data_IF_196691331953
#
_entry.id   IF_196691331953
#
_cell.length_a   1.000
_cell.length_b   1.000
_cell.length_c   1.000
_cell.angle_alpha   90.00
_cell.angle_beta   90.00
_cell.angle_gamma   90.00
#
_symmetry.space_group_name_H-M   'P 1'
#
loop_
_entity.id
_entity.type
_entity.pdbx_description
1 polymer ?
#
# COMPACT_ATOMS: atom_id res chain seq x y z
N UNK A 1 -6.67 -33.97 8.23
CA UNK A 1 -6.39 -33.88 7.16
C UNK A 1 -7.80 -32.78 6.64
N UNK A 2 -7.86 -31.58 6.86
CA UNK A 2 -8.55 -30.62 6.29
C UNK A 2 -7.79 -29.20 5.97
N UNK A 3 -6.99 -29.31 5.03
CA UNK A 3 -6.43 -27.94 4.86
C UNK A 3 -7.51 -26.79 3.98
N UNK A 4 -7.87 -25.29 4.72
CA UNK A 4 -8.04 -24.45 4.15
C UNK A 4 -7.14 -23.59 3.95
N UNK A 5 -6.93 -23.35 2.59
CA UNK A 5 -5.63 -22.20 2.22
C UNK A 5 -6.38 -21.09 1.48
N UNK A 6 -5.37 -20.24 2.17
CA UNK A 6 -6.23 -18.87 1.70
C UNK A 6 -5.14 -18.26 1.02
N UNK A 7 -5.97 -17.99 -0.04
CA UNK A 7 -4.48 -16.72 -1.16
C UNK A 7 -4.65 -15.36 -1.40
N UNK A 8 -3.34 -14.56 -1.16
CA UNK A 8 -2.94 -13.32 -1.40
C UNK A 8 -3.71 -12.52 -2.49
N UNK A 9 -4.13 -11.76 -2.70
CA UNK A 9 -4.51 -11.24 -4.12
C UNK A 9 -3.34 -10.39 -4.40
N UNK A 10 -2.98 -10.55 -5.48
CA UNK A 10 -1.90 -9.04 -6.22
C UNK A 10 -2.97 -8.43 -7.35
N UNK A 11 -3.53 -7.24 -7.31
CA UNK A 11 -3.85 -6.64 -7.97
C UNK A 11 -3.20 -5.55 -9.05
N UNK A 12 -3.60 -5.31 -10.22
CA UNK A 12 -2.53 -4.53 -11.55
C UNK A 12 -3.78 -3.14 -12.05
N UNK A 13 -3.27 -2.51 -12.10
CA UNK A 13 -3.87 -1.28 -12.93
C UNK A 13 -2.76 -0.82 -14.68
N UNK A 14 -3.71 -1.01 -15.25
CA UNK A 14 -3.01 -0.91 -16.56
C UNK A 14 -2.78 0.24 -17.42
N UNK A 15 -4.12 1.24 -16.99
CA UNK A 15 -3.89 2.03 -17.61
C UNK A 15 -5.13 3.42 -17.24
N UNK A 16 -4.29 4.96 -16.67
CA UNK A 16 -5.05 5.85 -16.03
C UNK A 16 -5.25 6.91 -17.08
N UNK A 17 -6.35 7.42 -17.13
CA UNK A 17 -7.23 8.08 -18.00
C UNK A 17 -7.73 9.47 -17.17
N UNK A 18 -6.86 10.50 -17.17
CA UNK A 18 -7.34 12.05 -16.65
C UNK A 18 -6.18 13.32 -16.66
N UNK A 19 -6.36 13.99 -15.79
CA UNK A 19 -6.00 15.57 -16.01
C UNK A 19 -5.37 15.65 -14.70
N UNK A 20 -4.45 16.35 -14.24
CA UNK A 20 -3.90 16.52 -12.94
C UNK A 20 -3.71 18.15 -12.43
N UNK A 21 -4.15 18.26 -11.23
CA UNK A 21 -3.65 19.17 -10.50
C UNK A 21 -3.82 18.82 -8.56
N UNK A 22 -2.64 18.67 -8.21
CA UNK A 22 -2.75 18.93 -6.66
C UNK A 22 -0.87 18.51 -6.78
N UNK A 23 -0.04 19.53 -5.42
CA UNK A 23 0.92 19.94 -5.27
C UNK A 23 1.36 18.60 -4.01
N UNK A 24 2.61 18.29 -4.58
CA UNK A 24 2.97 17.27 -3.70
C UNK A 24 4.15 17.67 -2.52
N UNK A 25 4.23 17.38 -1.59
CA UNK A 25 5.18 17.94 -0.27
C UNK A 25 5.80 16.78 -0.53
N UNK A 26 7.23 16.95 -0.71
CA UNK A 26 8.59 16.16 -0.02
C UNK A 26 9.16 16.48 1.16
N UNK A 27 8.98 15.93 1.92
CA UNK A 27 9.70 16.16 3.41
C UNK A 27 11.12 15.49 3.21
N UNK A 28 12.08 16.38 4.10
CA UNK A 28 13.29 15.80 4.47
C UNK A 28 13.22 15.06 6.25
N UNK A 29 13.63 14.12 6.08
CA UNK A 29 14.07 13.38 7.29
C UNK A 29 15.45 13.79 8.28
N UNK A 30 15.94 13.43 8.63
CA UNK A 30 17.23 13.53 9.09
C UNK A 30 17.96 12.89 10.58
N UNK A 31 18.91 12.02 9.95
CA UNK A 31 19.69 10.81 10.15
C UNK A 31 19.75 9.60 8.81
N UNK A 32 20.00 9.05 9.67
CA UNK A 32 20.82 7.38 8.52
C UNK A 32 19.49 6.80 8.00
N UNK A 33 18.22 7.01 8.30
CA UNK A 33 17.07 6.36 7.73
C UNK A 33 17.40 7.05 6.36
N UNK A 34 17.57 8.56 5.79
CA UNK A 34 17.38 9.60 5.41
C UNK A 34 18.43 8.80 4.11
N UNK A 35 19.42 8.54 3.53
CA UNK A 35 20.29 7.64 3.20
C UNK A 35 19.29 6.70 2.19
N UNK A 36 18.70 5.58 3.29
CA UNK A 36 18.19 4.50 2.43
C UNK A 36 16.80 5.02 1.85
N UNK A 37 16.81 5.89 2.24
CA UNK A 37 14.54 6.86 1.44
C UNK A 37 15.42 7.59 0.29
N UNK A 38 16.73 8.64 0.48
CA UNK A 38 17.14 9.20 -0.53
C UNK A 38 17.97 8.20 -1.67
N UNK A 39 18.50 7.02 -0.95
CA UNK A 39 19.11 6.32 -2.29
C UNK A 39 18.23 4.96 -2.90
N UNK A 40 17.76 4.68 -1.56
CA UNK A 40 16.62 3.60 -1.97
C UNK A 40 15.22 3.67 -3.21
N UNK A 41 14.92 2.70 -3.88
CA UNK A 41 14.04 3.46 -5.06
C UNK A 41 12.32 3.02 -4.12
N UNK A 42 12.16 4.23 -2.91
CA UNK A 42 11.10 3.70 -2.35
C UNK A 42 10.88 5.17 -2.09
N UNK A 43 9.60 5.44 -2.29
CA UNK A 43 8.64 6.87 -2.73
C UNK A 43 7.83 6.95 -1.52
N UNK A 44 8.06 8.10 -0.57
CA UNK A 44 6.78 8.15 0.81
C UNK A 44 6.20 9.06 0.55
N UNK A 45 5.02 9.28 1.10
CA UNK A 45 3.99 10.15 0.97
C UNK A 45 2.98 10.14 2.15
N UNK A 46 2.63 11.67 3.02
CA UNK A 46 1.80 11.36 4.00
C UNK A 46 0.54 12.15 3.58
N UNK A 47 0.03 11.76 4.27
CA UNK A 47 -1.33 12.38 4.25
C UNK A 47 -1.81 13.09 5.83
N UNK A 48 -1.78 14.61 5.49
CA UNK A 48 -1.66 15.59 6.30
C UNK A 48 -2.84 16.27 6.49
N UNK A 49 -3.59 16.56 7.88
CA UNK A 49 -4.48 17.33 8.31
C UNK A 49 -3.83 18.14 9.03
N UNK A 50 -3.75 19.46 9.02
CA UNK A 50 -2.62 20.80 9.71
C UNK A 50 -1.35 20.60 10.05
N UNK A 51 -0.49 19.89 11.29
CA UNK A 51 0.15 19.45 11.53
C UNK A 51 0.38 17.61 12.13
N UNK A 52 -1.17 17.31 12.04
CA UNK A 52 -1.33 15.69 12.04
C UNK A 52 -1.22 14.94 11.30
N UNK A 53 -0.59 14.01 11.02
CA UNK A 53 -0.37 12.87 10.28
C UNK A 53 -1.74 11.82 10.24
N UNK A 54 -2.26 11.57 9.37
CA UNK A 54 -3.34 10.84 9.19
C UNK A 54 -3.59 9.53 8.28
N UNK A 55 -2.13 9.68 7.71
CA UNK A 55 -1.87 8.42 6.94
C UNK A 55 -0.73 8.42 6.01
N UNK A 56 -0.48 7.45 5.81
CA UNK A 56 0.73 7.40 4.61
C UNK A 56 0.84 6.32 3.31
N UNK A 57 1.53 6.22 2.30
CA UNK A 57 1.98 4.97 1.23
C UNK A 57 2.99 5.30 0.88
N UNK A 58 3.85 3.95 0.69
CA UNK A 58 4.96 4.16 -0.31
C UNK A 58 4.43 3.16 -1.36
N UNK A 59 5.87 3.87 -2.43
CA UNK A 59 5.63 3.23 -3.71
C UNK A 59 7.37 2.61 -3.56
N UNK A 60 7.24 1.35 -4.19
CA UNK A 60 8.26 1.14 -4.75
C UNK A 60 8.37 1.25 -6.09
N UNK A 61 9.68 1.19 -6.32
CA UNK A 61 10.30 2.06 -7.43
C UNK A 61 11.35 1.10 -8.04
N UNK A 62 11.81 0.41 -7.81
CA UNK A 62 12.80 -0.91 -7.60
C UNK A 62 12.90 -0.67 -9.40
N UNK A 63 11.49 -1.15 -10.05
CA UNK A 63 11.24 -1.44 -11.53
C UNK A 63 10.42 -0.27 -11.64
N UNK A 64 10.98 0.58 -12.51
CA UNK A 64 9.74 2.14 -13.11
C UNK A 64 8.84 1.63 -14.17
N UNK A 65 8.99 0.76 -14.53
CA UNK A 65 7.93 0.13 -15.65
C UNK A 65 6.83 -0.64 -14.90
N UNK A 66 6.75 -0.88 -13.49
CA UNK A 66 6.05 -2.11 -12.55
C UNK A 66 5.84 -1.19 -11.36
N UNK A 67 5.91 -0.46 -10.55
CA UNK A 67 5.51 0.29 -9.79
C UNK A 67 5.03 -0.49 -8.87
N UNK A 68 5.49 -1.01 -7.46
CA UNK A 68 4.30 -1.51 -6.74
C UNK A 68 4.03 -0.40 -5.33
N UNK A 69 2.72 -0.40 -5.12
CA UNK A 69 2.33 0.47 -3.93
C UNK A 69 2.66 -0.85 -2.86
N UNK A 70 3.63 -0.53 -2.01
CA UNK A 70 4.08 -1.27 -0.83
C UNK A 70 3.15 -1.50 0.10
N UNK A 71 3.35 -0.40 0.65
CA UNK A 71 2.55 0.00 2.20
C UNK A 71 1.00 1.23 1.69
N UNK A 72 0.06 1.29 2.38
CA UNK A 72 -1.00 2.12 2.31
C UNK A 72 -1.86 1.71 3.82
N UNK A 73 -1.66 3.05 4.52
CA UNK A 73 -2.37 3.06 5.57
C UNK A 73 -2.77 4.36 5.94
N UNK A 74 -3.85 4.26 6.79
CA UNK A 74 -4.73 5.42 7.45
C UNK A 74 -4.57 5.33 9.10
N UNK A 75 -4.08 6.30 9.90
CA UNK A 75 -3.88 6.03 11.37
C UNK A 75 -5.69 5.83 12.16
N UNK A 76 -6.01 5.55 12.61
CA UNK A 76 -7.06 5.57 12.92
C UNK A 76 -8.03 6.47 13.71
N UNK A 77 -7.93 7.60 13.85
CA UNK A 77 -8.44 8.93 13.82
C UNK A 77 -9.05 9.72 12.81
N UNK A 78 -8.45 8.67 11.66
CA UNK A 78 -9.02 8.92 9.97
C UNK A 78 -9.74 8.11 9.25
N UNK A 79 -9.68 6.75 9.77
CA UNK A 79 -10.62 5.95 9.25
C UNK A 79 -12.11 6.55 9.72
N UNK A 80 -13.23 5.66 8.67
CA UNK A 80 -14.38 5.88 8.76
C UNK A 80 -14.74 7.70 8.08
N UNK A 81 -13.88 8.50 7.83
CA UNK A 81 -14.03 10.07 7.59
C UNK A 81 -13.97 10.01 5.93
N UNK A 82 -14.29 8.62 5.43
CA UNK A 82 -14.07 9.08 3.78
C UNK A 82 -13.24 8.88 3.08
N UNK A 83 -11.85 9.44 3.84
CA UNK A 83 -10.38 9.93 3.26
C UNK A 83 -10.06 9.45 2.25
N UNK A 84 -10.33 7.50 2.68
CA UNK A 84 -9.19 6.98 2.80
C UNK A 84 -9.22 7.02 0.64
N UNK A 85 -10.24 6.96 0.50
CA UNK A 85 -10.74 6.59 -1.35
C UNK A 85 -10.01 7.87 -2.01
N UNK A 86 -10.09 8.95 -1.59
CA UNK A 86 -9.34 10.46 -2.23
C UNK A 86 -7.92 9.79 -1.82
N UNK A 87 -7.52 9.37 -0.82
CA UNK A 87 -5.99 9.55 -0.64
C UNK A 87 -5.24 8.25 -1.37
N UNK A 88 -6.16 6.89 -1.38
CA UNK A 88 -5.95 5.92 -2.46
C UNK A 88 -5.84 6.36 -3.47
N UNK A 89 -7.06 7.17 -4.49
CA UNK A 89 -6.85 7.77 -5.35
C UNK A 89 -5.16 8.62 -5.89
N UNK A 90 -5.18 9.49 -4.92
CA UNK A 90 -3.94 10.34 -5.01
C UNK A 90 -2.70 9.27 -4.59
N UNK A 91 -2.45 8.13 -4.18
CA UNK A 91 -1.61 7.31 -4.33
C UNK A 91 -1.20 6.84 -5.84
N UNK A 92 -2.44 6.15 -6.34
CA UNK A 92 -2.27 5.95 -7.92
C UNK A 92 -2.07 6.80 -8.85
N UNK A 93 -2.69 8.09 -8.53
CA UNK A 93 -2.02 9.28 -9.50
C UNK A 93 -0.18 9.49 -9.61
N UNK A 94 -0.17 9.25 -8.21
CA UNK A 94 1.64 9.97 -8.00
C UNK A 94 2.01 8.13 -8.44
N UNK A 95 2.12 7.43 -8.45
CA UNK A 95 2.50 6.45 -9.12
C UNK A 95 2.19 6.30 -11.01
N UNK A 96 1.39 6.61 -11.12
CA UNK A 96 1.20 6.87 -12.79
C UNK A 96 1.99 8.31 -13.33
N UNK A 97 2.38 9.13 -12.29
CA UNK A 97 2.82 10.40 -13.02
C UNK A 97 4.38 9.94 -13.41
N UNK A 98 4.54 8.84 -12.47
CA UNK A 98 6.25 8.24 -12.79
C UNK A 98 6.57 7.71 -14.19
N UNK A 99 5.38 7.62 -14.59
CA UNK A 99 5.32 7.06 -16.04
C UNK A 99 5.40 5.23 -16.38
N UNK A 100 4.79 4.43 -15.49
CA UNK A 100 5.06 2.91 -15.46
C UNK A 100 3.94 2.32 -16.70
N UNK A 101 4.34 1.23 -16.62
CA UNK A 101 3.13 0.76 -17.74
C UNK A 101 2.35 -0.19 -16.92
N UNK A 102 2.54 -0.81 -15.58
CA UNK A 102 1.56 -1.24 -14.56
C UNK A 102 2.03 -0.43 -13.11
N UNK A 103 0.81 -0.21 -12.42
CA UNK A 103 1.23 0.21 -11.08
C UNK A 103 0.16 -1.39 -10.29
N UNK A 104 0.98 -1.99 -9.53
CA UNK A 104 1.04 -3.25 -8.75
C UNK A 104 0.52 -3.27 -6.99
N UNK A 105 -0.59 -3.73 -6.57
CA UNK A 105 -0.99 -3.73 -5.02
C UNK A 105 -0.73 -5.23 -4.58
N UNK A 106 -0.59 -5.59 -3.71
CA UNK A 106 -0.38 -6.88 -2.74
C UNK A 106 -1.69 -6.63 -1.83
N UNK A 107 -2.47 -7.38 -1.68
CA UNK A 107 -3.11 -7.38 -0.05
C UNK A 107 -3.59 -8.78 0.08
N UNK A 108 -3.23 -8.46 1.55
CA UNK A 108 -3.40 -10.02 2.21
C UNK A 108 -4.57 -9.74 3.13
N UNK A 109 -5.18 -11.48 3.52
CA UNK A 109 -5.95 -11.34 4.47
C UNK A 109 -6.03 -11.21 6.00
N UNK A 110 -4.47 -10.80 6.06
CA UNK A 110 -3.93 -9.96 7.60
C UNK A 110 -4.43 -8.08 7.09
N UNK A 111 -4.62 -7.66 6.23
CA UNK A 111 -5.25 -6.83 5.85
C UNK A 111 -6.69 -5.78 6.49
N UNK A 112 -6.86 -4.82 6.73
CA UNK A 112 -7.86 -4.60 6.88
C UNK A 112 -9.45 -5.14 5.95
N UNK A 113 -10.01 -5.36 6.39
CA UNK A 113 -11.66 -6.00 5.34
C UNK A 113 -11.67 -5.18 4.49
N UNK A 114 -11.88 -3.92 4.46
CA UNK A 114 -11.68 -2.65 3.59
C UNK A 114 -10.62 -2.40 2.12
N UNK A 115 -9.63 -3.08 2.79
CA UNK A 115 -8.47 -2.48 1.29
C UNK A 115 -9.03 -3.52 0.28
N UNK A 116 -8.97 -4.55 -0.02
CA UNK A 116 -9.75 -5.05 -1.67
C UNK A 116 -10.95 -3.99 -1.82
N UNK A 117 -11.94 -4.50 -1.43
CA UNK A 117 -12.89 -3.17 -2.20
C UNK A 117 -12.78 -2.06 -2.14
N UNK A 118 -11.98 -1.48 -1.39
CA UNK A 118 -11.08 0.12 -2.13
C UNK A 118 -9.90 0.11 -2.92
N UNK A 119 -9.38 -1.27 -3.23
CA UNK A 119 -8.43 -1.06 -4.38
C UNK A 119 -9.37 -1.30 -5.66
N UNK A 120 -10.24 -2.25 -5.75
CA UNK A 120 -11.39 -2.27 -6.54
C UNK A 120 -12.10 -0.96 -7.13
N UNK A 121 -12.21 -0.39 -6.12
CA UNK A 121 -13.28 1.22 -6.21
C UNK A 121 -12.52 2.20 -6.95
N UNK A 122 -11.15 2.31 -6.81
CA UNK A 122 -10.37 2.54 -7.78
C UNK A 122 -9.63 2.14 -8.91
N UNK A 123 -10.25 0.94 -9.17
CA UNK A 123 -9.64 0.87 -10.86
C UNK A 123 -8.74 -0.41 -10.68
N UNK A 124 -8.33 -0.83 -9.59
CA UNK A 124 -7.59 -2.24 -9.20
C UNK A 124 -8.41 -3.46 -9.72
N UNK A 125 -7.69 -4.47 -10.51
CA UNK A 125 -7.72 -5.48 -10.80
C UNK A 125 -7.41 -6.75 -10.35
N UNK A 126 -7.86 -7.56 -9.64
CA UNK A 126 -6.87 -8.91 -9.29
C UNK A 126 -6.55 -9.47 -10.62
N UNK A 127 -5.44 -9.75 -10.34
CA UNK A 127 -4.62 -10.37 -11.65
C UNK A 127 -4.10 -11.95 -10.73
N UNK A 128 -3.57 -11.97 -9.95
CA UNK A 128 -2.79 -13.38 -9.58
C UNK A 128 -3.22 -13.78 -7.75
N UNK A 129 -3.46 -14.78 -7.67
CA UNK A 129 -3.88 -15.17 -6.16
C UNK A 129 -2.97 -15.92 -5.67
N UNK A 130 -2.19 -16.08 -4.64
CA UNK A 130 -0.67 -16.56 -3.87
C UNK A 130 -1.14 -17.24 -2.66
N UNK A 131 -0.77 -18.19 -2.31
CA UNK A 131 -0.92 -18.87 -1.19
C UNK A 131 0.68 -18.60 -0.04
N UNK A 132 0.77 -17.93 0.99
CA UNK A 132 2.03 -17.61 1.58
C UNK A 132 2.11 -17.99 2.91
N UNK A 133 3.03 -18.98 3.26
CA UNK A 133 3.11 -19.43 4.96
C UNK A 133 4.02 -18.62 5.53
N UNK A 134 3.75 -17.73 6.53
CA UNK A 134 5.21 -16.76 7.32
C UNK A 134 5.67 -17.11 8.21
N UNK A 135 6.84 -17.53 8.35
CA UNK A 135 7.40 -18.16 9.37
C UNK A 135 7.67 -17.05 10.54
N UNK A 136 6.64 -16.97 11.81
CA UNK A 136 6.58 -15.80 12.55
C UNK A 136 7.41 -16.65 13.48
N UNK A 137 8.83 -16.20 14.37
CA UNK A 137 9.54 -16.17 15.65
C UNK A 137 8.89 -16.57 16.68
N UNK A 138 9.01 -17.26 17.37
CA UNK A 138 8.14 -17.52 18.69
C UNK A 138 8.46 -16.51 20.08
N UNK A 139 9.87 -16.04 19.94
CA UNK A 139 11.42 -15.40 20.33
C UNK A 139 10.64 -14.00 20.44
N UNK A 140 9.59 -13.36 19.28
CA UNK A 140 9.14 -12.09 19.58
C UNK A 140 7.84 -11.83 20.79
N UNK A 141 7.60 -13.02 21.22
CA UNK A 141 6.08 -13.03 21.86
C UNK A 141 4.92 -12.57 21.73
N UNK A 142 4.72 -12.65 19.98
CA UNK A 142 3.43 -11.74 19.92
C UNK A 142 2.60 -13.11 19.42
N UNK A 143 1.36 -12.29 20.36
CA UNK A 143 0.17 -13.30 20.06
C UNK A 143 -0.82 -13.55 18.52
N UNK A 144 -0.46 -14.10 18.13
CA UNK A 144 -1.06 -14.41 16.83
C UNK A 144 -2.67 -14.73 17.12
N UNK A 145 -3.33 -14.22 15.92
CA UNK A 145 -4.88 -14.53 16.24
C UNK A 145 -5.16 -15.75 15.58
N UNK A 146 -6.19 -16.63 16.33
CA UNK A 146 -5.84 -17.70 16.05
C UNK A 146 -7.05 -17.98 14.46
N UNK A 147 -7.03 -16.88 13.86
CA UNK A 147 -7.66 -17.23 12.61
C UNK A 147 -6.67 -17.17 11.43
N UNK A 148 -5.45 -16.56 12.01
CA UNK A 148 -3.96 -16.98 11.45
C UNK A 148 -3.28 -17.79 11.71
N UNK A 149 -3.47 -18.62 12.83
CA UNK A 149 -3.20 -20.29 12.82
C UNK A 149 -3.09 -21.69 12.33
N UNK A 150 -2.62 -21.83 11.56
CA UNK A 150 -2.59 -23.00 10.58
C UNK A 150 -2.43 -24.20 10.93
#
# INVERSE_FOLDING_TARGET
>A
MSGLMWPDIVCCKTRWAGIIAGGCVRLRLIGDLQHFLEEGPASIALLRHGQAIRGFYELNLSNPQDINLSYFGLFPEAIGHGVGRAFLDRAVRHAWSLGPLCVRVNTCTADHPRALPLYKQVGFEPVRTVEETWDVPNRLGLTIPERFLV
#
